data_IF_293919711401
#
_entry.id   IF_293919711401
#
_cell.length_a   1.000
_cell.length_b   1.000
_cell.length_c   1.000
_cell.angle_alpha   90.00
_cell.angle_beta   90.00
_cell.angle_gamma   90.00
#
_symmetry.space_group_name_H-M   'P 1'
#
loop_
_entity.id
_entity.type
_entity.pdbx_description
1 polymer ?
#
# COMPACT_ATOMS: atom_id res chain seq x y z
N UNK A 1 -7.54 14.27 -2.42
CA UNK A 1 -7.60 14.55 -4.03
C UNK A 1 -6.51 13.27 -4.27
N UNK A 2 -5.20 12.79 -4.23
CA UNK A 2 -4.58 11.82 -4.33
C UNK A 2 -4.84 10.59 -4.12
N UNK A 3 -5.89 9.89 -3.12
CA UNK A 3 -6.46 8.91 -2.45
C UNK A 3 -7.39 8.61 -3.64
N UNK A 4 -8.31 9.49 -4.02
CA UNK A 4 -9.43 9.39 -4.64
C UNK A 4 -9.14 8.65 -5.90
N UNK A 5 -7.91 9.15 -6.48
CA UNK A 5 -7.40 9.05 -7.77
C UNK A 5 -7.00 7.78 -7.63
N UNK A 6 -6.32 7.11 -7.03
CA UNK A 6 -5.80 5.34 -6.29
C UNK A 6 -7.11 4.73 -6.48
N UNK A 7 -8.08 5.09 -5.73
CA UNK A 7 -9.28 4.24 -5.81
C UNK A 7 -10.10 4.50 -7.51
N UNK A 8 -10.15 5.41 -8.04
CA UNK A 8 -10.51 5.04 -9.25
C UNK A 8 -9.74 4.16 -10.61
N UNK A 9 -8.55 4.44 -9.98
CA UNK A 9 -7.38 3.79 -11.20
C UNK A 9 -7.80 1.96 -10.33
N UNK A 10 -7.64 1.55 -9.41
CA UNK A 10 -7.67 0.39 -9.23
C UNK A 10 -9.64 -0.17 -9.07
N UNK A 11 -10.48 0.77 -9.38
CA UNK A 11 -11.72 0.18 -9.85
C UNK A 11 -11.87 0.00 -11.54
N UNK A 12 -10.87 0.83 -12.00
CA UNK A 12 -11.18 0.86 -13.44
C UNK A 12 -10.46 -0.52 -14.37
N UNK A 13 -8.94 -0.40 -13.72
CA UNK A 13 -7.77 -1.28 -14.30
C UNK A 13 -7.60 -2.57 -12.99
N UNK A 14 -8.31 -2.77 -11.92
CA UNK A 14 -7.76 -3.44 -10.76
C UNK A 14 -9.00 -5.04 -11.10
N UNK A 15 -8.20 -6.14 -10.84
CA UNK A 15 -8.99 -7.35 -10.35
C UNK A 15 -9.76 -7.26 -9.40
N UNK A 16 -10.95 -7.92 -9.14
CA UNK A 16 -12.07 -7.98 -7.87
C UNK A 16 -10.71 -8.27 -6.68
N UNK A 17 -9.81 -8.71 -6.68
CA UNK A 17 -8.95 -9.04 -5.76
C UNK A 17 -8.06 -7.93 -5.05
N UNK A 18 -7.62 -7.34 -6.34
CA UNK A 18 -7.04 -5.99 -6.19
C UNK A 18 -8.09 -5.21 -5.48
N UNK A 19 -9.14 -4.83 -5.61
CA UNK A 19 -10.15 -4.44 -5.31
C UNK A 19 -10.63 -4.45 -3.35
N UNK A 20 -10.53 -5.60 -3.30
CA UNK A 20 -10.59 -6.30 -1.97
C UNK A 20 -9.52 -5.95 -1.10
N UNK A 21 -8.30 -5.90 -1.83
CA UNK A 21 -7.14 -5.53 -0.94
C UNK A 21 -6.96 -3.61 -0.83
N UNK A 22 -7.26 -3.17 -1.95
CA UNK A 22 -7.91 -1.33 -1.63
C UNK A 22 -8.73 -1.75 -0.40
N UNK A 23 -9.57 -1.76 -0.18
CA UNK A 23 -10.68 -1.82 0.80
C UNK A 23 -10.04 -2.30 1.90
N UNK A 24 -9.43 -3.54 2.15
CA UNK A 24 -8.95 -3.93 3.04
C UNK A 24 -7.97 -2.90 3.82
N UNK A 25 -6.52 -2.31 3.05
CA UNK A 25 -5.46 -1.27 3.44
C UNK A 25 -6.22 0.07 3.45
N UNK A 26 -6.99 0.67 3.31
CA UNK A 26 -7.95 2.15 3.54
C UNK A 26 -8.82 1.83 4.94
N UNK A 27 -9.61 0.64 4.95
CA UNK A 27 -10.85 0.77 5.58
C UNK A 27 -10.74 -0.95 7.19
N UNK A 28 -9.91 -1.31 6.48
CA UNK A 28 -9.62 -2.45 8.53
C UNK A 28 -8.47 -2.02 8.40
N UNK A 29 -8.07 -2.44 9.67
CA UNK A 29 -7.49 -3.01 11.18
C UNK A 29 -6.14 -4.20 10.13
N UNK A 30 -4.85 -4.11 10.80
CA UNK A 30 -4.23 -5.02 9.99
C UNK A 30 -3.81 -5.48 11.54
N UNK A 31 -3.38 -6.98 11.53
CA UNK A 31 -3.15 -8.28 12.21
C UNK A 31 -3.93 -9.24 12.04
N UNK A 32 -3.81 -10.42 13.22
CA UNK A 32 -4.89 -11.44 13.12
C UNK A 32 -6.07 -11.15 13.57
N UNK A 33 -7.38 -11.58 13.06
CA UNK A 33 -9.19 -12.11 13.90
C UNK A 33 -9.89 -12.34 12.53
N UNK A 34 -10.97 -12.71 13.02
CA UNK A 34 -12.06 -12.97 12.00
C UNK A 34 -13.04 -11.59 11.23
N UNK A 35 -12.27 -10.65 12.03
CA UNK A 35 -12.67 -9.10 11.69
C UNK A 35 -11.58 -8.64 10.95
N UNK A 36 -10.32 -9.14 10.46
CA UNK A 36 -9.43 -8.69 9.70
C UNK A 36 -8.62 -9.37 8.45
N UNK A 37 -9.59 -9.11 7.24
CA UNK A 37 -8.95 -9.79 6.30
C UNK A 37 -9.52 -11.63 5.76
N UNK A 38 -10.65 -12.01 5.22
CA UNK A 38 -10.52 -13.25 6.26
C UNK A 38 -9.26 -14.12 5.19
N UNK A 39 -8.94 -14.95 5.97
CA UNK A 39 -7.87 -16.66 5.60
C UNK A 39 -8.90 -16.79 3.92
N UNK A 40 -7.43 -16.43 2.67
CA UNK A 40 -8.32 -16.86 1.53
C UNK A 40 -6.97 -16.11 0.16
N UNK A 41 -6.18 -15.40 0.75
CA UNK A 41 -5.45 -14.58 -0.40
C UNK A 41 -4.19 -15.46 -0.41
N UNK A 42 -3.59 -15.53 -1.83
CA UNK A 42 -2.85 -16.04 -1.82
C UNK A 42 -1.24 -16.01 -1.36
N UNK A 43 -1.18 -14.86 -0.56
CA UNK A 43 0.25 -14.27 0.05
C UNK A 43 -0.35 -14.48 1.18
N UNK A 44 -1.05 -15.40 1.77
CA UNK A 44 -1.08 -15.62 4.15
C UNK A 44 -1.54 -14.65 4.28
N UNK A 45 -1.52 -14.64 5.57
CA UNK A 45 -1.77 -13.53 6.97
C UNK A 45 -1.17 -12.32 6.53
N UNK A 46 -1.58 -11.32 6.33
CA UNK A 46 -1.10 -10.29 5.70
C UNK A 46 -1.22 -9.32 7.00
N UNK A 47 -0.12 -8.34 7.28
CA UNK A 47 0.17 -8.14 8.31
C UNK A 47 0.11 -8.55 9.76
N UNK A 48 0.17 -10.47 9.73
CA UNK A 48 0.02 -10.96 10.49
C UNK A 48 0.89 -10.96 12.10
N UNK A 49 2.00 -9.89 11.92
CA UNK A 49 3.07 -9.73 13.34
C UNK A 49 2.25 -7.87 13.78
N UNK A 50 1.27 -7.65 13.27
CA UNK A 50 0.56 -6.27 13.70
C UNK A 50 -0.76 -6.51 14.55
N UNK A 51 -0.61 -5.18 15.25
CA UNK A 51 -1.62 -5.57 16.60
C UNK A 51 -2.80 -4.48 16.15
N UNK A 52 -3.32 -4.83 15.25
CA UNK A 52 -4.75 -4.17 15.26
C UNK A 52 -4.45 -2.26 14.36
N UNK A 53 -3.52 -2.44 13.82
CA UNK A 53 -3.03 -0.68 13.90
C UNK A 53 -3.99 -0.36 12.65
N UNK A 54 -4.82 0.86 12.42
CA UNK A 54 -5.48 1.34 11.24
C UNK A 54 -4.68 2.31 10.06
N UNK A 55 -5.50 2.37 9.39
CA UNK A 55 -4.69 3.56 8.53
C UNK A 55 -4.50 4.79 8.46
N UNK A 56 -5.13 5.27 9.97
CA UNK A 56 -4.50 6.39 10.50
C UNK A 56 -3.15 6.04 11.50
N UNK A 57 -2.75 5.26 12.15
CA UNK A 57 -2.17 4.41 13.12
C UNK A 57 -0.56 4.35 12.21
N UNK A 58 -0.90 3.91 10.55
CA UNK A 58 0.27 3.92 10.07
C UNK A 58 0.60 5.28 9.34
N UNK A 59 -0.20 6.37 9.30
CA UNK A 59 -0.07 7.50 8.58
C UNK A 59 1.02 8.10 10.00
N UNK A 60 0.33 7.73 11.13
CA UNK A 60 1.35 8.88 12.28
C UNK A 60 1.89 7.59 12.73
N UNK A 61 2.92 6.91 12.21
CA UNK A 61 3.90 6.06 12.55
C UNK A 61 5.34 7.20 12.49
N UNK A 62 5.96 6.81 14.17
CA UNK A 62 7.24 7.95 13.69
C UNK A 62 7.75 7.51 12.55
N UNK A 63 7.87 6.26 11.74
CA UNK A 63 8.49 6.30 10.47
C UNK A 63 8.12 7.15 9.60
N UNK A 64 6.60 6.96 9.37
CA UNK A 64 5.98 7.83 8.32
C UNK A 64 5.92 9.20 8.39
N UNK A 65 5.53 9.59 9.79
CA UNK A 65 6.22 11.35 9.83
C UNK A 65 7.40 11.65 9.49
N UNK A 66 8.93 10.97 10.39
CA UNK A 66 10.12 11.49 9.71
C UNK A 66 10.05 11.56 8.30
N UNK A 67 9.65 10.46 7.68
CA UNK A 67 10.00 10.45 6.14
C UNK A 67 8.74 11.48 5.46
N UNK A 68 7.91 12.28 5.89
CA UNK A 68 6.78 12.97 5.38
C UNK A 68 5.53 12.51 4.57
N UNK A 69 5.50 10.90 5.20
CA UNK A 69 4.88 10.38 4.08
C UNK A 69 3.45 11.07 4.35
N UNK A 70 2.43 11.14 3.48
CA UNK A 70 0.87 11.51 3.23
C UNK A 70 0.34 9.82 3.36
N UNK A 71 -1.07 9.75 3.41
CA UNK A 71 -2.07 8.41 3.73
C UNK A 71 -1.83 7.88 1.94
N UNK A 72 -1.65 8.60 0.81
CA UNK A 72 -1.34 7.90 -0.28
C UNK A 72 -0.20 7.18 -0.32
N UNK A 73 1.06 7.21 -0.14
CA UNK A 73 2.28 7.02 0.52
C UNK A 73 1.98 5.77 0.60
N UNK A 74 1.62 5.86 2.13
CA UNK A 74 1.40 5.04 3.09
C UNK A 74 0.58 3.24 2.06
N UNK A 75 -0.80 4.31 1.73
CA UNK A 75 -1.80 3.20 0.97
C UNK A 75 -1.39 2.21 0.11
N UNK A 76 -0.01 3.22 -0.56
CA UNK A 76 0.36 2.37 -2.10
C UNK A 76 1.36 1.69 -1.90
N UNK A 77 2.09 1.86 -0.25
CA UNK A 77 3.03 1.32 -0.28
C UNK A 77 2.43 -0.02 0.68
N UNK A 78 1.44 -0.28 1.56
CA UNK A 78 0.78 -1.43 1.91
C UNK A 78 -0.07 -2.41 0.77
N UNK A 79 -0.53 -1.67 -0.05
CA UNK A 79 -1.29 -2.37 -1.59
C UNK A 79 0.23 -2.82 -2.25
N UNK A 80 1.10 -2.43 -2.17
CA UNK A 80 2.59 -3.58 -2.73
C UNK A 80 2.98 -4.46 -1.79
N UNK A 81 2.67 -4.54 -1.01
CA UNK A 81 2.82 -5.60 0.17
C UNK A 81 2.19 -7.03 0.13
N UNK A 82 1.21 -6.35 -0.78
CA UNK A 82 -0.43 -7.37 -0.64
C UNK A 82 -0.21 -8.01 -1.97
N UNK A 83 -1.30 -8.76 -2.54
CA UNK A 83 -1.07 -9.55 -3.46
C UNK A 83 -1.02 -8.67 -4.99
N UNK A 84 -0.96 -7.17 -4.95
CA UNK A 84 -1.52 -6.79 -5.67
C UNK A 84 -0.49 -6.41 -5.87
N UNK A 85 0.96 -6.43 -5.42
CA UNK A 85 1.83 -6.64 -6.16
C UNK A 85 2.83 -7.04 -7.38
N UNK A 86 1.37 -8.20 -7.86
CA UNK A 86 1.56 -8.79 -9.17
C UNK A 86 0.79 -7.99 -10.58
N UNK A 87 -0.37 -7.11 -10.00
CA UNK A 87 -0.54 -5.94 -11.07
C UNK A 87 0.09 -5.00 -10.99
N UNK A 88 0.83 -4.74 -9.96
CA UNK A 88 1.73 -3.56 -10.30
C UNK A 88 2.87 -3.55 -10.84
N UNK A 89 3.63 -4.29 -10.70
CA UNK A 89 4.79 -4.98 -11.04
C UNK A 89 4.87 -5.40 -12.53
N UNK A 90 3.11 -6.26 -13.14
CA UNK A 90 3.53 -7.08 -14.34
C UNK A 90 3.88 -6.08 -16.04
N UNK A 91 2.96 -4.93 -15.33
CA UNK A 91 3.39 -3.62 -16.28
C UNK A 91 4.83 -2.94 -16.88
N UNK A 92 4.98 -2.99 -15.34
CA UNK A 92 6.52 -2.39 -15.27
C UNK A 92 7.62 -3.54 -15.97
N UNK A 93 7.68 -4.35 -15.62
CA UNK A 93 8.60 -5.66 -16.29
C UNK A 93 8.62 -5.48 -17.66
N UNK A 94 7.31 -5.67 -18.43
CA UNK A 94 6.94 -5.52 -19.33
C UNK A 94 7.27 -4.18 -20.38
N UNK A 95 7.27 -3.10 -19.73
CA UNK A 95 7.87 -1.84 -20.28
C UNK A 95 6.56 -0.99 -20.87
N UNK A 96 5.67 -1.24 -20.67
CA UNK A 96 3.94 -1.13 -21.33
C UNK A 96 3.68 0.22 -20.42
N UNK A 97 2.45 0.97 -20.89
CA UNK A 97 1.84 1.70 -19.98
C UNK A 97 1.13 1.80 -19.05
N UNK A 98 1.59 1.82 -17.96
CA UNK A 98 1.10 1.49 -16.22
C UNK A 98 -0.38 1.81 -16.35
N UNK A 99 -1.27 0.74 -15.95
CA UNK A 99 -2.43 0.87 -15.53
C UNK A 99 -3.02 1.89 -14.87
N UNK A 100 -1.87 1.61 -14.02
CA UNK A 100 -2.08 2.18 -12.53
C UNK A 100 -1.21 3.09 -12.30
N UNK A 101 -0.97 4.82 -13.03
CA UNK A 101 0.20 5.54 -13.04
C UNK A 101 0.36 6.30 -12.04
N UNK A 102 -0.51 6.52 -11.31
CA UNK A 102 -0.82 7.25 -9.91
C UNK A 102 -0.67 6.71 -8.61
N UNK A 103 -1.06 5.25 -8.83
CA UNK A 103 -0.46 4.36 -7.88
C UNK A 103 1.26 3.96 -7.74
N UNK A 104 1.70 4.07 -8.55
CA UNK A 104 3.66 3.98 -8.95
C UNK A 104 3.70 5.28 -8.66
N UNK A 105 3.16 6.16 -8.95
CA UNK A 105 3.65 7.67 -8.92
C UNK A 105 4.22 7.66 -7.41
N UNK A 106 3.30 7.58 -6.57
CA UNK A 106 2.88 7.38 -4.95
C UNK A 106 3.85 6.40 -4.23
N UNK A 107 3.66 5.16 -4.88
CA UNK A 107 4.58 4.22 -4.16
C UNK A 107 6.58 4.74 -4.71
N UNK A 108 6.49 5.03 -5.88
CA UNK A 108 8.03 5.90 -5.91
C UNK A 108 8.25 6.63 -5.46
N UNK A 109 7.63 7.75 -4.92
CA UNK A 109 7.99 8.75 -3.90
C UNK A 109 8.32 9.02 -2.65
N UNK A 110 7.17 7.53 -1.50
CA UNK A 110 7.39 7.06 -0.55
C UNK A 110 8.51 6.24 -0.40
N UNK A 111 8.86 5.71 -1.35
CA UNK A 111 10.41 4.80 -1.74
C UNK A 111 11.71 6.10 -1.85
N UNK A 112 11.42 6.87 -2.07
CA UNK A 112 12.33 7.68 -2.11
C UNK A 112 12.40 8.79 -0.96
N UNK A 113 11.63 9.13 -0.21
CA UNK A 113 10.89 9.71 1.17
C UNK A 113 11.64 8.72 2.12
N UNK A 114 11.58 7.14 2.45
CA UNK A 114 12.10 6.49 2.60
C UNK A 114 13.49 6.56 2.85
N UNK A 115 14.00 6.65 1.81
CA UNK A 115 15.63 6.28 1.59
C UNK A 115 16.16 7.54 2.32
N UNK A 116 15.54 8.73 2.18
CA UNK A 116 16.33 10.06 2.52
C UNK A 116 16.41 9.63 4.22
N UNK A 117 15.48 9.46 5.18
CA UNK A 117 15.47 8.92 6.46
C UNK A 117 16.52 7.64 6.50
N UNK A 118 16.75 6.95 5.94
CA UNK A 118 17.64 5.99 6.47
C UNK A 118 18.63 6.32 6.37
N UNK A 119 19.53 6.90 5.52
CA UNK A 119 20.83 7.65 5.36
C UNK A 119 21.06 8.75 6.28
N UNK A 120 19.90 9.65 7.00
CA UNK A 120 20.48 10.61 7.96
C UNK A 120 19.63 9.87 9.34
N UNK A 121 19.91 8.31 9.40
CA UNK A 121 19.43 7.95 10.66
C UNK A 121 20.81 6.87 10.92
N UNK A 122 21.75 7.29 9.95
CA UNK A 122 23.09 6.30 10.76
C UNK A 122 24.01 7.40 11.77
N UNK A 123 23.90 6.25 12.80
CA UNK A 123 24.09 6.60 13.71
C UNK A 123 24.99 5.15 14.24
#
# INVERSE_FOLDING_TARGET
QGLASICDEFAANGTEEDQKLLHYVRRMRAGRGDDLFPAGFENGDLDAARNGESLKDFVDSYAARKAGLSIEHVVSLRLYTTAAFKTINQPLRAGSRHPLPVTVHFLADAIKKLRVVKIGTSD
#
